data_IF_424382432373
#
_entry.id   IF_424382432373
#
_cell.length_a   1.000
_cell.length_b   1.000
_cell.length_c   1.000
_cell.angle_alpha   90.00
_cell.angle_beta   90.00
_cell.angle_gamma   90.00
#
_symmetry.space_group_name_H-M   'P 1'
#
loop_
_entity.id
_entity.type
_entity.pdbx_description
1 polymer ?
#
# COMPACT_ATOMS: atom_id res chain seq x y z
N UNK A 1 6.92 4.09 3.11
CA UNK A 1 8.37 4.37 3.81
C UNK A 1 8.79 5.47 3.06
N UNK A 2 9.00 6.08 2.18
CA UNK A 2 9.23 6.97 0.93
C UNK A 2 9.03 8.30 0.69
N UNK A 3 7.82 8.29 1.25
CA UNK A 3 6.89 9.69 0.42
C UNK A 3 7.90 10.81 1.11
N UNK A 4 9.14 10.60 2.12
CA UNK A 4 9.35 11.83 3.22
C UNK A 4 10.73 11.97 2.53
N UNK A 5 11.61 10.94 2.08
CA UNK A 5 12.42 11.13 1.75
C UNK A 5 12.74 11.40 -0.27
N UNK A 6 11.63 11.67 -1.06
CA UNK A 6 11.25 11.37 -2.16
C UNK A 6 12.05 12.53 -3.18
N UNK A 7 12.70 12.82 -4.67
CA UNK A 7 12.94 13.50 -4.61
C UNK A 7 11.72 15.30 -4.60
N UNK A 8 12.18 16.14 -4.92
CA UNK A 8 11.48 17.04 -5.24
C UNK A 8 10.43 17.08 -6.48
N UNK A 9 10.95 16.05 -7.02
CA UNK A 9 10.37 15.89 -8.39
C UNK A 9 9.68 14.96 -8.42
N UNK A 10 8.91 14.55 -7.31
CA UNK A 10 8.02 13.20 -7.03
C UNK A 10 6.43 14.34 -6.97
N UNK A 11 5.67 14.29 -8.14
CA UNK A 11 4.09 15.40 -7.93
C UNK A 11 3.42 14.47 -7.52
N UNK A 12 2.93 13.31 -7.40
CA UNK A 12 2.13 12.81 -6.52
C UNK A 12 2.54 10.87 -6.85
N UNK A 13 1.98 10.23 -6.20
CA UNK A 13 1.99 8.69 -5.72
C UNK A 13 0.26 7.46 -6.02
N UNK A 14 1.08 6.97 -7.17
CA UNK A 14 -0.16 5.66 -7.53
C UNK A 14 0.48 4.79 -6.53
N UNK A 15 -0.61 4.34 -5.61
CA UNK A 15 -0.26 3.12 -5.02
C UNK A 15 -1.54 1.82 -5.21
N UNK A 16 -0.98 1.15 -6.01
CA UNK A 16 -2.28 -0.07 -6.30
C UNK A 16 -1.39 -1.48 -5.33
N UNK A 17 -2.82 -2.04 -4.94
CA UNK A 17 -2.71 -2.90 -4.00
C UNK A 17 -1.69 -2.70 -2.92
N UNK A 18 -1.33 -1.67 -2.18
CA UNK A 18 -0.69 -1.32 -1.31
C UNK A 18 -0.90 -1.96 -0.04
N UNK A 19 0.14 -2.90 0.90
CA UNK A 19 -0.17 -3.25 2.44
C UNK A 19 0.17 -2.10 3.28
N UNK A 20 0.21 -2.05 4.58
CA UNK A 20 0.37 -1.01 5.78
C UNK A 20 1.72 -1.33 6.09
N UNK A 21 2.27 -3.09 6.45
CA UNK A 21 3.42 -2.70 6.57
C UNK A 21 3.92 -4.50 6.41
N UNK A 22 5.00 -4.67 6.28
CA UNK A 22 5.90 -6.09 5.95
C UNK A 22 4.99 -7.16 7.29
N UNK A 23 5.20 -6.55 8.32
CA UNK A 23 4.65 -7.58 9.30
C UNK A 23 3.02 -7.81 9.26
N UNK A 24 2.18 -6.90 8.36
CA UNK A 24 0.93 -6.76 8.77
C UNK A 24 0.28 -7.80 7.99
N UNK A 25 1.16 -7.64 6.33
CA UNK A 25 0.91 -8.34 5.35
C UNK A 25 1.62 -9.73 5.76
N UNK A 26 2.54 -9.92 6.13
CA UNK A 26 2.94 -11.92 6.51
C UNK A 26 2.25 -11.82 7.74
N UNK A 27 1.92 -11.65 8.62
CA UNK A 27 0.81 -12.28 9.42
C UNK A 27 -0.39 -12.27 9.15
N UNK A 28 -1.10 -11.57 8.18
CA UNK A 28 -2.42 -12.23 7.61
C UNK A 28 -1.98 -13.41 6.44
N UNK A 29 -1.13 -13.19 5.85
CA UNK A 29 -0.54 -14.52 5.07
C UNK A 29 -0.33 -16.13 5.89
N UNK A 30 0.42 -15.67 7.12
CA UNK A 30 0.60 -16.86 8.06
C UNK A 30 -0.72 -17.53 9.06
N UNK A 31 -1.58 -16.40 9.00
CA UNK A 31 -2.71 -17.01 9.58
C UNK A 31 -3.67 -17.59 8.64
N UNK A 32 -4.00 -16.72 7.31
CA UNK A 32 -5.10 -16.95 6.69
C UNK A 32 -4.51 -18.71 5.69
N UNK A 33 -3.04 -18.59 5.20
CA UNK A 33 -2.38 -19.57 4.20
C UNK A 33 -1.96 -21.07 4.88
N UNK A 34 -1.29 -20.75 5.84
CA UNK A 34 -0.12 -21.54 6.74
C UNK A 34 -0.78 -22.19 7.87
N UNK A 35 -2.22 -21.28 8.64
CA UNK A 35 -2.48 -21.83 9.60
C UNK A 35 -2.23 -21.23 10.46
N UNK A 36 -0.59 -20.84 10.64
CA UNK A 36 0.00 -20.71 11.97
C UNK A 36 -0.04 -19.24 12.56
N UNK A 37 0.08 -19.81 14.22
CA UNK A 37 -0.30 -18.28 14.94
C UNK A 37 1.59 -17.06 14.83
N UNK A 38 1.03 -16.11 15.21
CA UNK A 38 1.99 -15.59 15.04
C UNK A 38 3.67 -15.57 15.77
N UNK A 39 3.12 -15.80 16.94
CA UNK A 39 4.16 -16.65 17.68
C UNK A 39 4.61 -17.97 17.70
N UNK A 40 5.37 -18.88 17.17
CA UNK A 40 6.78 -17.99 17.20
C UNK A 40 7.45 -17.69 16.02
N UNK A 41 6.59 -17.88 15.03
CA UNK A 41 7.00 -18.06 13.62
C UNK A 41 7.53 -16.44 12.56
N UNK A 42 6.49 -15.83 13.07
CA UNK A 42 6.51 -14.51 12.76
C UNK A 42 7.79 -13.63 13.34
N UNK A 43 7.88 -13.72 14.84
CA UNK A 43 9.13 -12.90 15.50
C UNK A 43 10.25 -13.66 14.91
N UNK A 44 10.65 -14.83 14.44
CA UNK A 44 11.37 -15.94 14.19
C UNK A 44 11.86 -15.24 12.98
N UNK A 45 10.71 -14.99 11.80
CA UNK A 45 11.49 -14.84 10.80
C UNK A 45 11.84 -12.70 10.88
N UNK A 46 11.04 -12.47 11.60
CA UNK A 46 11.45 -11.10 12.05
C UNK A 46 12.64 -10.49 12.46
N UNK A 47 13.51 -11.35 13.51
CA UNK A 47 14.96 -11.61 13.96
C UNK A 47 15.57 -12.15 12.70
N UNK A 48 15.40 -13.30 11.40
CA UNK A 48 15.97 -13.93 10.99
C UNK A 48 16.47 -12.38 9.84
N UNK A 49 15.28 -11.53 9.52
CA UNK A 49 15.30 -10.64 8.47
C UNK A 49 16.15 -9.20 9.08
N UNK A 50 15.86 -9.07 10.62
CA UNK A 50 16.87 -7.67 11.02
C UNK A 50 18.40 -8.58 10.87
N UNK A 51 18.50 -9.62 11.24
CA UNK A 51 20.47 -10.06 11.29
C UNK A 51 20.72 -10.09 10.02
N UNK A 52 19.92 -10.34 8.58
CA UNK A 52 20.57 -10.17 7.60
C UNK A 52 20.30 -9.36 6.71
N UNK A 53 19.35 -8.29 6.97
CA UNK A 53 19.04 -6.96 6.27
C UNK A 53 18.78 -5.95 7.20
N UNK A 54 19.06 -6.07 8.48
CA UNK A 54 19.63 -4.84 9.34
C UNK A 54 18.45 -3.86 9.40
N UNK A 55 17.19 -4.79 9.76
CA UNK A 55 15.68 -3.99 9.96
C UNK A 55 14.69 -4.68 10.37
N UNK A 56 13.62 -3.97 11.06
CA UNK A 56 12.12 -5.29 11.64
C UNK A 56 11.36 -4.66 10.57
N UNK A 57 10.44 -5.60 10.75
CA UNK A 57 9.31 -5.57 9.71
C UNK A 57 8.69 -4.20 10.12
N UNK A 58 8.17 -4.21 11.22
CA UNK A 58 7.56 -2.98 12.01
C UNK A 58 8.09 -1.78 11.49
N UNK A 59 9.57 -1.26 11.49
CA UNK A 59 10.18 -0.08 10.90
C UNK A 59 9.84 0.12 9.31
N UNK A 60 9.20 -0.43 8.32
CA UNK A 60 8.44 -0.37 7.50
C UNK A 60 7.15 0.01 7.27
N UNK A 61 6.82 1.12 8.17
CA UNK A 61 4.91 0.98 8.24
C UNK A 61 4.66 2.06 6.91
N UNK A 62 4.25 1.56 6.18
CA UNK A 62 3.74 2.72 5.02
C UNK A 62 2.73 3.52 5.63
N UNK A 63 1.84 3.06 6.75
CA UNK A 63 0.62 3.86 7.72
C UNK A 63 1.58 5.23 8.22
N UNK A 64 2.75 5.10 9.12
CA UNK A 64 3.11 5.81 9.87
C UNK A 64 4.14 6.74 8.62
N UNK A 65 4.60 6.05 7.58
CA UNK A 65 5.10 7.37 6.60
C UNK A 65 4.01 8.50 6.10
N UNK A 66 2.71 7.47 5.47
CA UNK A 66 1.51 8.35 4.97
C UNK A 66 1.07 9.35 6.10
N UNK A 67 1.13 9.00 7.36
CA UNK A 67 0.88 10.13 8.41
C UNK A 67 1.76 11.38 7.90
N UNK A 68 3.07 11.42 8.01
CA UNK A 68 4.18 12.50 6.99
C UNK A 68 4.07 12.63 6.31
N UNK A 69 3.29 12.12 5.19
CA UNK A 69 3.17 12.42 3.98
C UNK A 69 2.63 13.66 3.47
N UNK A 70 3.36 14.54 2.10
CA UNK A 70 2.73 15.80 1.78
C UNK A 70 1.96 15.27 0.33
N UNK A 71 3.06 14.32 -0.10
CA UNK A 71 2.92 14.26 -1.43
C UNK A 71 1.39 13.44 -1.69
N UNK A 72 0.72 14.14 -3.17
CA UNK A 72 -0.88 13.21 -3.34
C UNK A 72 -0.71 11.91 -3.56
N UNK A 73 -1.59 10.85 -2.88
CA UNK A 73 -1.83 9.86 -3.36
C UNK A 73 -2.74 9.60 -3.84
N UNK A 74 -3.06 8.49 -5.16
CA UNK A 74 -4.19 7.33 -5.73
C UNK A 74 -4.29 6.78 -5.15
N UNK A 75 -4.92 6.10 -4.16
CA UNK A 75 -4.99 4.68 -3.90
C UNK A 75 -5.87 3.69 -4.67
N UNK A 76 -5.61 2.28 -5.53
CA UNK A 76 -5.91 1.40 -5.87
C UNK A 76 -6.41 0.51 -5.36
N UNK A 77 -7.20 -0.10 -5.52
CA UNK A 77 -7.60 -1.91 -4.63
C UNK A 77 -8.70 -2.52 -5.63
N UNK A 78 -8.35 -3.86 -5.73
CA UNK A 78 -9.16 -4.58 -5.85
C UNK A 78 -10.00 -5.07 -4.72
N UNK A 79 -10.76 -5.42 -5.00
CA UNK A 79 -12.15 -5.20 -3.44
C UNK A 79 -12.45 -6.60 -3.29
N UNK A 80 -12.18 -8.07 -4.26
CA UNK A 80 -11.79 -8.93 -4.41
C UNK A 80 -10.08 -9.80 -3.69
N UNK A 81 -9.56 -9.11 -3.57
CA UNK A 81 -7.68 -9.17 -3.13
C UNK A 81 -8.17 -10.30 -1.68
N UNK A 82 -7.21 -11.28 -2.46
CA UNK A 82 -7.41 -12.44 -1.42
C UNK A 82 -5.85 -12.53 -1.08
N UNK A 83 -4.50 -11.67 -1.27
CA UNK A 83 -3.58 -12.07 -1.41
C UNK A 83 -3.13 -10.38 0.06
N UNK A 84 -4.16 -9.32 -0.33
CA UNK A 84 -3.42 -8.00 0.13
C UNK A 84 -4.62 -7.65 0.33
N UNK A 85 -5.39 -7.79 1.73
CA UNK A 85 -6.86 -7.41 1.86
C UNK A 85 -7.21 -5.92 1.58
N UNK A 86 -8.22 -5.44 1.18
CA UNK A 86 -8.83 -4.11 0.50
C UNK A 86 -8.71 -3.50 1.29
N UNK A 87 -9.14 -4.04 3.10
CA UNK A 87 -8.60 -2.93 4.54
C UNK A 87 -7.00 -2.58 4.53
N UNK A 88 -6.64 -2.48 3.77
CA UNK A 88 -4.80 -2.24 4.01
C UNK A 88 -4.63 -0.87 3.62
N UNK A 89 -5.36 -0.75 2.23
CA UNK A 89 -5.50 0.28 1.57
C UNK A 89 -6.66 1.43 2.16
N UNK A 90 -7.57 1.31 3.02
CA UNK A 90 -8.26 1.56 4.01
C UNK A 90 -7.56 2.52 4.98
N UNK A 91 -6.83 1.47 5.56
CA UNK A 91 -6.14 2.24 6.44
C UNK A 91 -4.68 3.06 6.12
N UNK A 92 -4.32 2.81 5.02
CA UNK A 92 -3.14 3.33 4.32
C UNK A 92 -4.04 4.72 3.89
N UNK A 93 -4.98 4.72 3.26
CA UNK A 93 -5.76 6.43 3.08
C UNK A 93 -5.77 7.10 4.21
N UNK A 94 -6.96 6.62 4.94
CA UNK A 94 -6.92 7.17 6.40
C UNK A 94 -6.23 7.69 7.06
N UNK A 95 -4.96 6.95 7.21
CA UNK A 95 -3.40 7.62 7.69
C UNK A 95 -3.00 8.34 6.78
N UNK A 96 -3.03 8.71 5.22
CA UNK A 96 -2.26 9.44 4.52
C UNK A 96 -2.66 11.35 4.92
N UNK A 97 -1.84 11.94 5.43
CA UNK A 97 -1.80 13.37 5.71
C UNK A 97 -2.15 14.33 4.21
N UNK A 98 -1.58 13.87 2.84
CA UNK A 98 -1.73 14.85 1.79
C UNK A 98 -3.25 14.04 1.24
N UNK A 99 -2.84 15.70 0.58
CA UNK A 99 -4.32 15.05 -0.39
C UNK A 99 -4.41 13.51 -1.32
N UNK A 100 -5.50 12.86 -1.09
CA UNK A 100 -5.53 11.94 -1.35
C UNK A 100 -7.42 11.30 -2.19
N UNK A 101 -6.95 10.18 -3.11
CA UNK A 101 -8.04 9.64 -3.12
C UNK A 101 -8.00 8.15 -3.39
N UNK A 102 -9.17 7.52 -2.99
CA UNK A 102 -9.05 6.02 -3.33
C UNK A 102 -10.46 5.27 -4.43
N UNK A 103 -9.73 4.52 -5.19
CA UNK A 103 -10.46 3.57 -5.94
C UNK A 103 -10.86 2.23 -5.76
N UNK A 104 -11.74 1.37 -5.26
CA UNK A 104 -12.35 0.63 -4.93
C UNK A 104 -12.38 -0.42 -6.27
N UNK A 105 -12.11 -1.30 -6.95
CA UNK A 105 -12.37 -2.34 -7.50
C UNK A 105 -13.18 -3.16 -7.30
N UNK A 106 -14.22 -3.65 -6.59
CA UNK A 106 -15.36 -4.55 -6.26
C UNK A 106 -14.82 -5.86 -6.45
N UNK A 107 -14.82 -6.38 -8.20
CA UNK A 107 -14.94 -7.33 -8.97
C UNK A 107 -13.07 -7.98 -9.09
N UNK A 108 -12.28 -7.16 -8.81
CA UNK A 108 -10.74 -7.26 -9.11
C UNK A 108 -10.13 -8.39 -8.19
N UNK A 109 -9.34 -9.10 -8.19
CA UNK A 109 -7.93 -9.77 -7.58
C UNK A 109 -7.26 -8.96 -7.22
N UNK A 110 -6.23 -9.19 -6.85
CA UNK A 110 -5.14 -8.56 -6.44
C UNK A 110 -4.41 -8.21 -8.06
N UNK A 111 -3.90 -6.70 -7.84
CA UNK A 111 -3.23 -6.26 -9.13
C UNK A 111 -3.94 -6.21 -10.33
N UNK A 112 -5.57 -6.80 -10.30
CA UNK A 112 -6.19 -6.71 -11.62
C UNK A 112 -7.37 -5.86 -11.44
N UNK A 113 -7.01 -4.55 -11.06
CA UNK A 113 -8.12 -3.38 -11.35
C UNK A 113 -8.28 -2.97 -12.80
N UNK A 114 -6.39 -2.69 -13.62
CA UNK A 114 -7.10 -2.20 -14.57
C UNK A 114 -7.41 -2.98 -15.50
N UNK A 115 -7.59 -4.57 -15.02
CA UNK A 115 -7.90 -5.58 -16.22
C UNK A 115 -10.04 -5.72 -16.17
N UNK A 116 -10.36 -5.57 -14.83
CA UNK A 116 -11.48 -5.12 -14.56
C UNK A 116 -12.01 -4.24 -15.16
N UNK A 117 -11.59 -3.22 -14.67
CA UNK A 117 -12.28 -1.46 -15.17
C UNK A 117 -10.95 -1.00 -15.74
N UNK A 118 -11.09 -1.55 -16.99
CA UNK A 118 -10.03 -0.29 -17.81
C UNK A 118 -9.81 0.76 -18.05
N UNK A 119 -11.10 1.16 -18.12
CA UNK A 119 -11.67 2.55 -18.50
C UNK A 119 -11.32 3.47 -17.39
N UNK A 120 -12.29 2.95 -16.73
CA UNK A 120 -12.56 3.61 -15.39
C UNK A 120 -10.87 3.86 -14.50
N UNK A 121 -10.22 2.80 -14.67
CA UNK A 121 -8.82 3.02 -13.90
C UNK A 121 -7.79 4.17 -14.86
N UNK A 122 -8.11 3.67 -16.10
CA UNK A 122 -7.04 4.55 -16.86
C UNK A 122 -7.68 6.03 -16.84
N UNK A 123 -9.33 6.60 -16.67
CA UNK A 123 -9.56 7.72 -16.48
C UNK A 123 -9.02 8.45 -15.41
N UNK A 124 -8.79 7.25 -13.69
CA UNK A 124 -8.88 8.15 -12.59
C UNK A 124 -7.17 8.04 -12.71
N UNK A 125 -6.55 7.30 -13.22
CA UNK A 125 -4.99 7.28 -13.34
C UNK A 125 -4.38 8.99 -14.05
N UNK A 126 -5.00 8.85 -15.36
CA UNK A 126 -4.67 9.93 -16.28
C UNK A 126 -5.25 11.09 -15.36
N UNK A 127 -6.60 11.58 -14.96
CA UNK A 127 -6.93 12.71 -13.97
C UNK A 127 -5.77 13.11 -13.12
N UNK A 128 -5.68 11.91 -11.79
CA UNK A 128 -4.91 11.99 -11.00
C UNK A 128 -3.36 12.93 -11.49
N UNK A 129 -2.83 12.41 -12.56
CA UNK A 129 -1.78 12.42 -13.33
C UNK A 129 -1.43 14.32 -13.67
N UNK A 130 -2.71 14.57 -14.47
CA UNK A 130 -2.98 15.81 -14.73
C UNK A 130 -3.18 16.81 -13.75
N UNK A 131 -3.75 16.06 -12.67
CA UNK A 131 -3.86 17.61 -11.70
C UNK A 131 -2.32 17.89 -11.09
N UNK A 132 -1.47 16.61 -10.61
CA UNK A 132 -0.31 17.00 -10.46
C UNK A 132 0.55 17.27 -11.17
N UNK A 133 1.00 16.80 -12.05
CA UNK A 133 1.90 17.15 -13.14
C UNK A 133 2.14 18.56 -13.47
N UNK A 134 1.34 19.22 -13.63
CA UNK A 134 1.07 20.90 -14.20
C UNK A 134 1.54 21.71 -12.64
N UNK A 135 2.46 21.76 -12.22
CA UNK A 135 2.91 21.64 -11.02
C UNK A 135 2.50 23.36 -10.97
N UNK A 136 1.45 23.43 -9.65
CA UNK A 136 1.44 24.90 -9.20
C UNK A 136 2.64 24.72 -7.68
#
# INVERSE_FOLDING_TARGET
>A
ATGLKLPGQVKGIIADCGYTSPWDIFAYVLGKDCHLPKFPFLYAADYICHRKAGFHFQECSAVESLRRNRIPVLFIHGGRDAFVPARMSWKNYEACAAEKEIFIVDRAAHGTSHLVEPEEYRRRVVKFMEKWSDGN
#
